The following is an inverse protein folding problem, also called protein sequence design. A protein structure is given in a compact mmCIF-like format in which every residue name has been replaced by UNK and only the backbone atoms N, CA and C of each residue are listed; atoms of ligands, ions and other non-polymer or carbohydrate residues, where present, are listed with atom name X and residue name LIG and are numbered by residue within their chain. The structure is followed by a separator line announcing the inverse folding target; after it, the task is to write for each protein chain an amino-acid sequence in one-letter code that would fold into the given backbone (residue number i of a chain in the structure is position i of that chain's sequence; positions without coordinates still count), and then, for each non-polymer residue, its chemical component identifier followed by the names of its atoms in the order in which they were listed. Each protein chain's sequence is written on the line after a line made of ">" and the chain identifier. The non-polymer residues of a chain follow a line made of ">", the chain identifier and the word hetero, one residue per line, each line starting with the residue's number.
data_IF_815280258303
#
_entry.id   IF_815280258303
#
_cell.length_a   1.000
_cell.length_b   1.000
_cell.length_c   1.000
_cell.angle_alpha   90.00
_cell.angle_beta   90.00
_cell.angle_gamma   90.00
#
_symmetry.space_group_name_H-M   'P 1'
#
loop_
_entity.id
_entity.type
_entity.pdbx_description
1 polymer ?
#
# COMPACT_ATOMS: atom_id res chain seq x y z
N UNK A 1 2.91 -21.91 -0.38
CA UNK A 1 1.72 -21.83 0.94
C UNK A 1 1.96 -23.04 2.17
N UNK A 2 1.74 -22.43 3.49
CA UNK A 2 1.53 -23.61 4.80
C UNK A 2 0.26 -23.93 4.63
N UNK A 3 -0.51 -25.02 5.61
CA UNK A 3 -1.62 -25.54 6.32
C UNK A 3 -2.02 -23.64 6.87
N UNK A 4 -1.51 -22.97 7.52
CA UNK A 4 -2.05 -21.69 7.65
C UNK A 4 -2.47 -20.42 7.07
N UNK A 5 -1.60 -20.57 5.88
CA UNK A 5 -1.92 -19.76 4.87
C UNK A 5 -3.23 -20.57 4.00
N UNK A 6 -3.36 -21.74 3.52
CA UNK A 6 -4.46 -22.35 3.36
C UNK A 6 -5.50 -22.34 3.66
N UNK A 7 -5.60 -22.34 5.43
CA UNK A 7 -6.45 -21.42 5.73
C UNK A 7 -7.23 -20.50 6.05
N UNK A 8 -6.11 -19.51 5.88
CA UNK A 8 -6.37 -18.15 6.18
C UNK A 8 -6.55 -17.86 5.00
N UNK A 9 -6.22 -18.14 3.62
CA UNK A 9 -6.60 -17.68 2.08
C UNK A 9 -7.89 -18.51 1.50
N UNK A 10 -8.55 -19.22 2.35
CA UNK A 10 -9.58 -20.53 1.77
C UNK A 10 -10.41 -19.92 1.15
N UNK A 11 -11.11 -18.51 1.62
CA UNK A 11 -12.61 -17.94 0.89
C UNK A 11 -11.86 -17.40 -0.66
N UNK A 12 -10.57 -16.89 -0.76
CA UNK A 12 -10.24 -16.42 -1.86
C UNK A 12 -9.74 -17.62 -3.05
N UNK A 13 -9.20 -18.07 -2.63
CA UNK A 13 -8.67 -19.50 -3.20
C UNK A 13 -10.06 -20.52 -3.61
N UNK A 14 -11.16 -20.43 -3.18
CA UNK A 14 -12.15 -20.57 -3.66
C UNK A 14 -12.82 -20.27 -4.97
N UNK A 15 -12.33 -18.93 -5.21
CA UNK A 15 -12.74 -18.36 -6.68
C UNK A 15 -11.69 -19.06 -7.29
N UNK A 16 -12.48 -19.35 -8.80
CA UNK A 16 -12.12 -19.99 -9.67
C UNK A 16 -10.53 -18.81 -10.39
N UNK A 17 -10.97 -17.95 -10.54
CA UNK A 17 -10.28 -16.59 -11.00
C UNK A 17 -8.79 -16.31 -10.03
N UNK A 18 -8.97 -17.25 -9.05
CA UNK A 18 -8.14 -16.74 -8.06
C UNK A 18 -6.65 -18.67 -8.06
N UNK A 19 -7.84 -18.96 -7.57
CA UNK A 19 -7.16 -20.41 -7.27
C UNK A 19 -6.07 -20.35 -6.27
N UNK A 20 -5.64 -21.63 -6.44
CA UNK A 20 -3.99 -21.78 -5.09
C UNK A 20 -3.15 -20.86 -6.23
N UNK A 21 -2.93 -21.22 -7.50
CA UNK A 21 -1.83 -20.39 -8.26
C UNK A 21 -1.83 -19.08 -8.47
N UNK A 22 -3.34 -18.06 -7.99
CA UNK A 22 -3.30 -16.81 -7.81
C UNK A 22 -2.68 -16.36 -6.16
N UNK A 23 -3.64 -16.99 -5.55
CA UNK A 23 -2.96 -16.95 -4.14
C UNK A 23 -1.60 -17.02 -4.03
N UNK A 24 -1.09 -17.67 -4.58
CA UNK A 24 0.38 -17.86 -5.00
C UNK A 24 1.01 -16.35 -5.35
N UNK A 25 0.30 -16.36 -6.49
CA UNK A 25 0.87 -14.87 -7.16
C UNK A 25 1.11 -13.82 -6.42
N UNK A 26 -0.15 -13.99 -5.30
CA UNK A 26 -0.72 -12.64 -4.39
C UNK A 26 0.54 -12.16 -3.74
N UNK A 27 1.22 -13.84 -2.71
CA UNK A 27 2.26 -13.55 -1.73
C UNK A 27 3.37 -13.56 -2.30
N UNK A 28 3.77 -13.91 -3.68
CA UNK A 28 5.29 -14.04 -4.28
C UNK A 28 5.05 -12.25 -4.65
N UNK A 29 4.27 -11.61 -4.69
CA UNK A 29 3.82 -10.15 -5.56
C UNK A 29 4.61 -9.26 -4.62
N UNK A 30 4.74 -7.78 -4.62
CA UNK A 30 5.41 -6.40 -4.07
C UNK A 30 4.85 -5.11 -4.64
N UNK A 31 3.84 -4.73 -3.84
CA UNK A 31 3.40 -3.34 -3.88
C UNK A 31 3.46 -2.26 -3.33
N UNK A 32 4.20 -0.90 -4.12
CA UNK A 32 4.57 0.26 -3.45
C UNK A 32 3.03 1.02 -3.25
N UNK A 33 3.13 1.37 -1.88
CA UNK A 33 2.05 2.41 -1.82
C UNK A 33 2.57 4.03 -1.48
N UNK A 34 2.49 4.64 -2.20
CA UNK A 34 2.82 6.27 -1.88
C UNK A 34 2.00 7.42 -1.27
N UNK A 35 1.62 7.65 -0.18
CA UNK A 35 0.99 7.81 1.05
C UNK A 35 0.14 7.44 1.79
N UNK A 36 -0.13 7.06 2.73
CA UNK A 36 -0.63 6.75 4.22
C UNK A 36 -1.46 7.39 4.71
N UNK A 37 -2.27 8.14 3.31
CA UNK A 37 -3.45 9.30 4.02
C UNK A 37 -4.85 8.08 3.85
N UNK A 38 -5.83 8.83 3.43
CA UNK A 38 -7.26 8.20 3.59
C UNK A 38 -7.42 7.48 2.14
N UNK A 39 -6.06 7.03 1.35
CA UNK A 39 -6.62 6.38 0.18
C UNK A 39 -5.55 4.89 0.35
N UNK A 40 -4.43 5.61 0.81
CA UNK A 40 -2.99 4.47 0.98
C UNK A 40 -3.88 3.63 2.22
N UNK A 41 -4.43 4.26 3.28
CA UNK A 41 -5.46 3.47 4.99
C UNK A 41 -6.13 1.84 4.31
N UNK A 42 -6.98 2.74 3.58
CA UNK A 42 -8.11 0.87 3.18
C UNK A 42 -7.29 0.27 2.46
N UNK A 43 -6.60 1.00 1.22
CA UNK A 43 -5.83 -0.02 0.18
C UNK A 43 -4.72 -0.74 0.85
N UNK A 44 -4.08 -0.38 1.93
CA UNK A 44 -3.03 -1.08 2.51
C UNK A 44 -4.10 -2.11 3.53
N UNK A 45 -4.79 -2.09 3.98
CA UNK A 45 -5.66 -3.15 4.68
C UNK A 45 -6.58 -4.31 3.64
N UNK A 46 -6.59 -4.06 3.01
CA UNK A 46 -7.05 -4.98 1.87
C UNK A 46 -6.05 -5.49 1.18
N UNK A 47 -4.60 -4.82 0.90
CA UNK A 47 -3.76 -5.98 0.06
C UNK A 47 -3.00 -6.57 1.11
N UNK A 48 -3.05 -6.09 2.48
CA UNK A 48 -2.61 -6.86 3.50
C UNK A 48 -3.54 -8.14 3.85
N UNK A 49 -4.77 -7.98 4.12
CA UNK A 49 -5.88 -9.02 4.06
C UNK A 49 -5.55 -10.01 2.75
N UNK A 50 -5.60 -9.66 1.82
CA UNK A 50 -5.50 -10.56 0.71
C UNK A 50 -4.13 -11.17 0.47
N UNK A 51 -2.97 -10.97 1.56
CA UNK A 51 -1.85 -12.15 1.17
C UNK A 51 -0.73 -11.30 0.34
N UNK A 52 -0.82 -10.15 -0.10
CA UNK A 52 0.13 -9.75 -0.81
C UNK A 52 1.56 -9.54 -0.27
N UNK A 53 2.32 -10.50 -0.83
CA UNK A 53 4.01 -10.68 0.23
C UNK A 53 4.73 -9.80 0.93
N UNK A 54 4.46 -8.44 -0.07
CA UNK A 54 5.39 -7.22 0.20
C UNK A 54 4.86 -5.82 -0.29
N UNK A 55 4.64 -5.23 1.08
CA UNK A 55 4.03 -3.79 0.94
C UNK A 55 5.31 -2.81 1.56
N UNK A 56 5.47 -1.94 0.63
CA UNK A 56 6.10 -0.89 0.58
C UNK A 56 5.25 0.60 1.08
N UNK A 57 5.83 0.71 1.99
CA UNK A 57 4.97 2.05 2.40
C UNK A 57 5.76 3.22 2.40
N UNK A 58 5.58 4.27 1.82
CA UNK A 58 5.74 5.35 1.80
C UNK A 58 4.99 6.74 2.17
N UNK A 59 5.71 6.94 3.24
CA UNK A 59 5.00 8.42 3.71
C UNK A 59 5.81 9.16 4.98
N UNK A 60 5.95 10.77 4.66
CA UNK A 60 7.00 11.46 5.93
C UNK A 60 5.94 11.96 6.42
N UNK A 61 5.22 12.02 6.63
CA UNK A 61 4.22 12.59 8.16
C UNK A 61 4.12 11.81 9.01
N UNK A 62 3.83 12.11 10.29
CA UNK A 62 2.95 11.67 11.67
C UNK A 62 1.92 11.73 11.57
N UNK A 63 1.26 10.69 12.59
CA UNK A 63 -0.23 10.79 12.55
C UNK A 63 -0.52 11.75 13.48
N UNK A 64 -1.98 12.38 12.81
CA UNK A 64 -2.52 13.58 13.75
C UNK A 64 -4.09 13.21 14.24
N UNK A 65 -4.72 13.15 14.95
CA UNK A 65 -5.80 13.47 15.61
C UNK A 65 -7.04 13.87 14.29
N UNK A 66 -6.35 14.83 13.70
CA UNK A 66 -7.22 15.04 12.59
C UNK A 66 -7.63 14.33 11.24
N UNK A 67 -6.78 13.01 11.25
CA UNK A 67 -6.31 12.42 10.34
C UNK A 67 -7.41 11.50 10.64
N UNK A 68 -7.59 10.73 11.55
CA UNK A 68 -8.32 9.46 12.44
C UNK A 68 -9.71 9.26 11.21
N UNK A 69 -11.01 10.64 11.13
CA UNK A 69 -11.92 10.35 10.67
C UNK A 69 -11.62 9.77 9.26
N UNK A 70 -10.52 10.08 8.64
CA UNK A 70 -10.48 9.11 6.94
C UNK A 70 -8.95 8.11 6.67
N UNK A 71 -8.31 8.14 7.76
CA UNK A 71 -7.03 7.34 7.96
C UNK A 71 -7.28 6.17 8.37
N UNK A 72 -7.89 5.12 8.22
CA UNK A 72 -8.44 4.46 9.17
C UNK A 72 -7.37 3.15 9.53
N UNK A 73 -6.36 2.83 8.65
CA UNK A 73 -5.30 2.45 9.38
C UNK A 73 -4.59 2.89 10.53
N UNK A 74 -4.97 4.14 10.92
CA UNK A 74 -4.34 5.10 12.04
C UNK A 74 -5.32 4.37 13.37
N UNK A 75 -4.70 5.11 14.47
CA UNK A 75 -5.59 5.00 15.89
C UNK A 75 -5.16 5.73 16.72
N UNK A 76 -6.24 6.38 17.99
CA UNK A 76 -5.71 7.20 19.00
C UNK A 76 -4.45 7.31 19.55
N UNK A 77 -4.05 5.62 19.76
CA UNK A 77 -2.88 5.15 20.38
C UNK A 77 -1.44 5.17 19.25
N UNK A 78 -1.88 5.54 18.13
CA UNK A 78 -0.45 6.03 17.22
C UNK A 78 -0.21 7.24 16.63
N UNK A 79 -1.29 8.26 17.88
CA UNK A 79 -0.89 9.48 16.86
C UNK A 79 0.75 10.08 17.65
N UNK A 80 0.99 11.14 16.65
CA UNK A 80 2.56 10.97 16.87
C UNK A 80 3.97 10.26 16.64
N UNK A 81 3.29 8.92 16.24
CA UNK A 81 4.25 8.36 15.62
C UNK A 81 4.12 8.45 13.91
N UNK A 82 5.37 8.03 13.12
CA UNK A 82 4.98 8.00 11.63
C UNK A 82 4.26 7.21 11.32
N UNK A 83 3.60 7.25 10.18
CA UNK A 83 2.26 6.94 9.16
C UNK A 83 2.98 5.60 9.21
N UNK A 84 4.54 5.64 8.66
CA UNK A 84 4.91 4.37 8.43
C UNK A 84 5.04 3.28 9.27
N UNK A 85 5.40 3.71 10.41
CA UNK A 85 5.50 2.72 11.35
C UNK A 85 3.95 1.88 12.21
N UNK A 86 3.21 3.61 12.29
CA UNK A 86 1.74 2.96 12.64
C UNK A 86 0.90 1.94 11.35
N UNK A 87 1.06 2.52 10.18
CA UNK A 87 0.59 1.38 9.00
C UNK A 87 1.27 0.07 9.22
N UNK A 88 2.85 -0.23 9.42
CA UNK A 88 3.26 -1.27 10.23
C UNK A 88 2.76 -2.39 10.94
N UNK A 89 2.43 -1.63 12.47
CA UNK A 89 1.80 -2.17 13.12
C UNK A 89 0.22 -2.54 12.99
N UNK A 90 -0.38 -2.15 12.23
CA UNK A 90 -1.68 -2.15 12.06
C UNK A 90 -2.22 -3.76 10.58
N UNK A 91 -1.21 -3.43 9.75
CA UNK A 91 -0.91 -4.60 8.95
C UNK A 91 -0.19 -6.04 9.62
N UNK A 92 0.75 -5.86 10.50
CA UNK A 92 1.31 -6.82 11.27
C UNK A 92 0.10 -7.67 12.05
N UNK A 93 -0.81 -6.72 13.07
CA UNK A 93 -2.25 -7.24 13.61
C UNK A 93 -3.39 -7.70 12.67
N UNK A 94 -3.21 -7.42 11.27
CA UNK A 94 -4.18 -8.40 10.48
C UNK A 94 -3.45 -9.37 9.65
N UNK A 95 -1.80 -9.31 9.34
CA UNK A 95 -1.27 -10.47 8.62
C UNK A 95 0.15 -10.56 9.39
N UNK A 96 0.31 -11.27 9.83
CA UNK A 96 2.05 -11.05 10.43
C UNK A 96 2.75 -11.86 9.67
N UNK A 97 2.18 -12.76 8.45
CA UNK A 97 2.91 -13.36 7.34
C UNK A 97 3.39 -12.13 6.11
N UNK A 98 3.34 -11.09 6.09
CA UNK A 98 3.38 -10.32 4.62
C UNK A 98 4.49 -9.26 5.49
N UNK A 99 5.82 -9.02 4.65
CA UNK A 99 6.79 -8.06 4.45
C UNK A 99 6.51 -6.55 4.31
N UNK A 100 7.07 -5.62 5.21
CA UNK A 100 6.58 -4.06 5.04
C UNK A 100 7.80 -4.10 5.25
N UNK A 101 7.93 -2.78 4.11
CA UNK A 101 8.78 -2.10 3.58
C UNK A 101 8.67 -0.91 3.83
N UNK A 102 9.36 -0.24 5.18
CA UNK A 102 9.39 1.59 5.22
C UNK A 102 9.94 2.67 4.85
N UNK A 103 9.56 3.72 4.04
CA UNK A 103 10.13 5.03 3.30
C UNK A 103 9.52 5.94 4.14
N UNK A 104 10.08 6.37 5.09
CA UNK A 104 9.64 7.64 5.77
C UNK A 104 10.49 8.79 5.53
N UNK A 105 10.38 9.35 4.44
CA UNK A 105 10.91 10.08 3.62
C UNK A 105 10.31 10.38 2.53
N UNK A 106 10.35 11.39 1.72
CA UNK A 106 9.66 12.05 0.73
C UNK A 106 10.18 11.70 -0.71
N UNK A 107 9.85 11.00 -1.32
CA UNK A 107 10.52 9.84 -2.46
C UNK A 107 10.37 11.06 -3.54
N UNK A 108 11.53 11.34 -4.08
CA UNK A 108 11.51 12.46 -5.24
C UNK A 108 12.77 12.06 -5.96
N UNK A 109 12.84 12.50 -7.13
CA UNK A 109 13.75 12.08 -8.42
C UNK A 109 14.73 10.90 -8.89
N UNK A 110 15.69 10.65 -8.37
CA UNK A 110 16.73 9.32 -8.70
C UNK A 110 16.54 8.14 -7.35
N UNK A 111 15.79 8.89 -6.14
CA UNK A 111 15.86 7.69 -4.93
C UNK A 111 14.12 7.34 -5.92
N UNK A 112 13.11 8.15 -6.24
CA UNK A 112 11.68 7.70 -6.53
C UNK A 112 12.10 6.34 -7.39
N UNK A 113 12.51 6.65 -8.27
CA UNK A 113 12.93 5.87 -9.61
C UNK A 113 13.87 4.52 -9.43
N UNK A 114 14.49 4.58 -8.42
CA UNK A 114 15.03 3.84 -7.82
C UNK A 114 14.06 2.55 -7.11
N UNK A 115 13.80 3.17 -6.08
CA UNK A 115 12.90 2.33 -5.33
C UNK A 115 11.58 1.55 -6.49
N UNK A 116 10.65 2.22 -6.78
CA UNK A 116 9.71 2.35 -8.30
C UNK A 116 10.02 0.98 -8.86
N UNK A 117 11.33 0.21 -9.11
CA UNK A 117 11.95 -0.66 -10.29
C UNK A 117 11.63 -1.99 -9.82
N UNK A 118 11.80 -1.87 -7.92
CA UNK A 118 11.49 -2.97 -7.11
C UNK A 118 10.55 -3.54 -6.81
N UNK A 119 9.37 -2.69 -7.45
CA UNK A 119 7.80 -3.17 -7.40
C UNK A 119 7.23 -3.87 -8.63
N UNK A 120 5.90 -4.68 -8.39
CA UNK A 120 5.42 -5.26 -9.13
C UNK A 120 4.17 -4.15 -9.84
N UNK A 121 3.67 -3.74 -8.94
CA UNK A 121 2.77 -2.54 -8.91
C UNK A 121 3.26 -0.96 -7.91
N UNK A 122 2.89 0.06 -8.73
CA UNK A 122 2.81 0.84 -7.30
C UNK A 122 1.49 1.34 -7.73
N UNK A 123 0.93 2.20 -6.63
CA UNK A 123 -0.26 2.43 -5.93
C UNK A 123 0.00 4.14 -5.83
N UNK A 124 0.03 5.21 -6.41
CA UNK A 124 -0.20 6.64 -6.24
C UNK A 124 -1.43 6.76 -5.55
N UNK A 125 -1.28 6.99 -4.08
CA UNK A 125 -2.24 7.66 -3.07
C UNK A 125 -2.12 9.00 -2.12
N UNK A 126 -0.93 9.57 -3.19
CA UNK A 126 -0.80 11.10 -3.01
C UNK A 126 -2.01 12.10 -3.09
N UNK A 127 -1.47 13.53 -2.39
CA UNK A 127 -2.90 14.22 -2.11
C UNK A 127 -2.16 15.58 -3.25
N UNK A 128 -1.20 15.53 -4.14
CA UNK A 128 -1.09 16.88 -4.47
C UNK A 128 -0.41 16.72 -6.14
N UNK A 129 -0.37 17.24 -6.96
CA UNK A 129 -0.16 17.38 -8.36
C UNK A 129 1.17 16.69 -8.25
N UNK A 130 2.04 17.32 -7.86
CA UNK A 130 3.49 17.22 -8.30
C UNK A 130 4.24 15.83 -7.98
N UNK A 131 3.86 15.52 -7.04
CA UNK A 131 3.87 13.81 -7.05
C UNK A 131 3.30 13.00 -7.35
N UNK A 132 1.98 13.26 -7.96
CA UNK A 132 1.57 12.45 -9.05
C UNK A 132 2.40 12.55 -10.52
N UNK A 133 2.61 13.95 -10.62
CA UNK A 133 3.23 13.20 -12.10
C UNK A 133 4.87 12.51 -12.00
N UNK A 134 5.31 12.79 -10.92
CA UNK A 134 6.43 12.34 -10.20
C UNK A 134 6.61 11.13 -10.41
N UNK A 135 5.69 10.19 -9.85
CA UNK A 135 5.59 8.94 -9.71
C UNK A 135 4.62 8.50 -11.07
N UNK A 136 3.94 8.90 -12.05
CA UNK A 136 3.94 8.50 -12.88
C UNK A 136 4.78 8.52 -14.19
N UNK A 137 5.89 9.76 -14.12
CA UNK A 137 6.83 9.88 -14.83
C UNK A 137 7.89 8.00 -14.33
N UNK A 138 8.05 8.00 -13.53
CA UNK A 138 9.03 7.16 -13.02
C UNK A 138 8.16 5.50 -13.47
N UNK A 139 7.05 5.50 -12.81
CA UNK A 139 6.41 4.30 -13.22
C UNK A 139 6.53 4.08 -15.04
N UNK A 140 6.44 5.31 -15.62
CA UNK A 140 6.70 5.23 -17.08
C UNK A 140 7.58 4.92 -17.78
N UNK A 141 8.62 5.23 -16.92
CA UNK A 141 10.34 5.04 -17.48
C UNK A 141 10.69 3.37 -17.09
N UNK A 142 10.41 3.24 -15.54
CA UNK A 142 10.65 2.10 -14.71
C UNK A 142 9.43 0.96 -16.00
N UNK A 143 8.67 0.94 -16.87
CA UNK A 143 7.51 0.17 -17.08
C UNK A 143 6.75 -0.73 -15.81
N UNK A 144 6.35 0.16 -15.19
CA UNK A 144 5.54 -0.29 -13.98
C UNK A 144 4.00 -0.26 -14.28
N UNK A 145 2.81 -0.70 -13.76
CA UNK A 145 1.81 -0.60 -13.86
C UNK A 145 1.72 0.37 -12.67
N UNK A 146 0.59 1.55 -12.95
CA UNK A 146 0.67 2.48 -11.73
C UNK A 146 -0.88 2.55 -11.75
N UNK A 147 -1.67 2.26 -10.57
CA UNK A 147 -2.75 2.89 -10.31
C UNK A 147 -2.98 4.10 -9.20
N UNK A 148 -3.86 4.80 -10.11
CA UNK A 148 -3.96 6.37 -9.12
C UNK A 148 -5.12 6.79 -9.02
N UNK A 149 -5.21 7.06 -7.41
CA UNK A 149 -6.44 7.43 -7.11
C UNK A 149 -6.37 8.76 -6.63
N UNK A 150 -7.99 9.59 -6.42
CA UNK A 150 -7.98 10.96 -6.21
C UNK A 150 -9.39 11.01 -5.84
N UNK A 151 -9.11 12.13 -4.43
CA UNK A 151 -10.43 12.91 -4.04
C UNK A 151 -10.30 14.33 -4.08
N UNK A 152 -11.52 14.61 -3.90
CA UNK A 152 -11.53 16.05 -3.92
C UNK A 152 -13.33 16.38 -4.02
N UNK A 153 -13.60 16.77 -2.34
CA UNK A 153 -14.97 16.79 -1.88
C UNK A 153 -15.65 15.95 -1.88
N UNK A 154 -16.47 15.62 -2.84
CA UNK A 154 -17.38 14.87 -3.23
C UNK A 154 -17.26 13.94 -4.10
N UNK A 155 -16.45 13.80 -4.96
CA UNK A 155 -15.76 13.31 -5.80
C UNK A 155 -14.55 13.05 -6.09
N UNK A 156 -14.40 11.41 -6.33
CA UNK A 156 -13.18 10.48 -6.63
C UNK A 156 -13.31 10.41 -8.07
N UNK A 157 -11.40 9.95 -8.29
CA UNK A 157 -11.52 9.79 -9.82
C UNK A 157 -10.38 8.11 -9.70
N UNK A 158 -10.09 7.26 -10.22
CA UNK A 158 -9.33 5.88 -10.29
C UNK A 158 -8.90 6.08 -11.44
N UNK A 159 -7.87 5.68 -11.86
CA UNK A 159 -7.11 6.10 -13.25
C UNK A 159 -5.72 4.66 -13.55
#
# INVERSE_FOLDING_TARGET
>A
MDDTQLLRYSRQILLSDIDIKGQQTLLDSKVLIIGMGGLGSPVALYLASAGIGTLGICDFDEVELSNLQRQIIHSNNTIGLSKVDSAEQSINRINPDITVIKYPEKLEGNALDNIIEHYDLVLDCSDNFSSRFAINQACFKSKKPLVSGAVIRMEGQIS
#
